data_IF_430157736629
#
_entry.id   IF_430157736629
#
_cell.length_a   1.000
_cell.length_b   1.000
_cell.length_c   1.000
_cell.angle_alpha   90.00
_cell.angle_beta   90.00
_cell.angle_gamma   90.00
#
_symmetry.space_group_name_H-M   'P 1'
#
loop_
_entity.id
_entity.type
_entity.pdbx_description
1 polymer ?
#
# COMPACT_ATOMS: atom_id res chain seq x y z
N UNK A 1 13.30 0.42 -8.77
CA UNK A 1 14.06 -0.46 -7.46
C UNK A 1 15.39 0.32 -7.00
N UNK A 2 14.58 -0.27 -5.65
CA UNK A 2 16.46 0.40 -5.03
C UNK A 2 17.86 -0.21 -5.66
N UNK A 3 18.98 0.28 -5.78
CA UNK A 3 19.78 -0.31 -6.04
C UNK A 3 21.11 -1.16 -5.39
N UNK A 4 20.75 -2.46 -4.84
CA UNK A 4 21.40 -3.54 -3.85
C UNK A 4 21.62 -4.49 -5.15
N UNK A 5 21.97 -5.36 -4.33
CA UNK A 5 22.68 -6.56 -5.38
C UNK A 5 21.82 -7.37 -6.45
N UNK A 6 20.68 -8.02 -5.10
CA UNK A 6 19.23 -8.85 -5.96
C UNK A 6 19.15 -7.95 -6.79
N UNK A 7 18.82 -6.81 -6.95
CA UNK A 7 18.14 -5.96 -8.06
C UNK A 7 19.28 -5.85 -9.56
N UNK A 8 20.50 -5.15 -9.27
CA UNK A 8 21.25 -5.76 -10.06
C UNK A 8 21.45 -6.69 -10.82
N UNK A 9 21.70 -8.43 -9.84
CA UNK A 9 21.72 -9.65 -10.63
C UNK A 9 19.92 -9.74 -11.02
N UNK A 10 19.27 -9.45 -10.91
CA UNK A 10 17.75 -9.19 -11.28
C UNK A 10 17.63 -8.68 -13.03
N UNK A 11 17.97 -7.53 -13.22
CA UNK A 11 18.45 -6.94 -13.90
C UNK A 11 19.65 -7.59 -15.09
N UNK A 12 20.78 -8.14 -14.74
CA UNK A 12 21.59 -8.97 -15.56
C UNK A 12 21.34 -9.80 -16.13
N UNK A 13 20.51 -10.73 -15.32
CA UNK A 13 19.25 -11.80 -16.30
C UNK A 13 17.99 -11.27 -16.92
N UNK A 14 18.48 -9.96 -17.08
CA UNK A 14 17.27 -9.91 -17.68
C UNK A 14 15.46 -10.09 -17.60
N UNK A 15 15.22 -10.48 -16.52
CA UNK A 15 13.62 -10.45 -15.71
C UNK A 15 13.24 -9.69 -15.32
N UNK A 16 13.59 -8.21 -15.00
CA UNK A 16 13.09 -7.32 -14.81
C UNK A 16 12.57 -6.69 -16.33
N UNK A 17 11.47 -7.56 -17.12
CA UNK A 17 10.70 -6.98 -18.17
C UNK A 17 9.67 -6.60 -18.26
N UNK A 18 8.53 -5.41 -17.80
CA UNK A 18 7.59 -4.98 -17.40
C UNK A 18 6.55 -5.36 -19.14
N UNK A 19 5.65 -6.32 -18.81
CA UNK A 19 4.11 -6.70 -19.66
C UNK A 19 3.17 -5.95 -19.47
N UNK A 20 2.76 -5.82 -20.53
CA UNK A 20 1.16 -5.29 -20.38
C UNK A 20 0.01 -6.24 -19.39
N UNK A 21 -0.79 -5.99 -18.47
CA UNK A 21 -1.53 -6.81 -17.63
C UNK A 21 -1.89 -7.63 -19.09
N UNK A 22 -2.34 -8.97 -18.60
CA UNK A 22 -3.25 -9.60 -19.14
C UNK A 22 -4.55 -9.25 -19.45
N UNK A 23 -5.12 -10.39 -20.56
CA UNK A 23 -6.53 -9.75 -20.71
C UNK A 23 -7.63 -10.93 -20.20
N UNK A 24 -7.21 -11.95 -19.68
CA UNK A 24 -7.70 -13.00 -18.88
C UNK A 24 -7.10 -14.08 -18.96
N UNK A 25 -7.97 -15.14 -17.77
CA UNK A 25 -6.90 -15.85 -16.92
C UNK A 25 -8.01 -17.33 -17.52
N UNK A 26 -7.18 -18.08 -18.10
CA UNK A 26 -7.55 -19.23 -19.13
C UNK A 26 -7.35 -20.09 -18.10
N UNK A 27 -7.73 -21.85 -18.45
CA UNK A 27 -7.64 -22.64 -17.24
C UNK A 27 -6.05 -23.39 -17.10
N UNK A 28 -5.06 -23.00 -18.09
CA UNK A 28 -3.46 -23.31 -18.18
C UNK A 28 -2.75 -22.00 -18.16
N UNK A 29 -3.01 -20.86 -17.68
CA UNK A 29 -2.58 -19.92 -18.42
C UNK A 29 -3.06 -18.43 -18.34
N UNK A 30 -2.56 -17.67 -19.09
CA UNK A 30 -3.26 -16.20 -19.27
C UNK A 30 -3.17 -15.74 -20.61
N UNK A 31 -4.04 -15.15 -20.89
CA UNK A 31 -4.43 -14.58 -22.85
C UNK A 31 -3.58 -13.44 -22.29
N UNK A 32 -2.89 -12.99 -22.97
CA UNK A 32 -1.91 -11.78 -23.28
C UNK A 32 -2.94 -11.08 -23.89
N UNK A 33 -2.22 -9.31 -23.51
CA UNK A 33 -2.82 -7.91 -24.51
C UNK A 33 -2.48 -7.77 -25.83
N UNK A 34 -1.88 -9.00 -26.29
CA UNK A 34 -1.55 -8.94 -27.80
C UNK A 34 -2.37 -10.42 -28.25
N UNK A 35 -2.81 -10.55 -27.25
CA UNK A 35 -3.74 -12.09 -27.81
C UNK A 35 -3.16 -13.20 -27.62
N UNK A 36 -1.70 -13.42 -27.42
CA UNK A 36 -0.72 -14.40 -27.53
C UNK A 36 -1.16 -15.21 -25.69
N UNK A 37 -1.19 -16.30 -25.97
CA UNK A 37 -1.03 -17.39 -24.61
C UNK A 37 -0.06 -17.83 -23.99
N UNK A 38 0.24 -17.70 -23.00
CA UNK A 38 1.26 -17.44 -21.98
C UNK A 38 0.88 -18.65 -20.94
N UNK A 39 1.38 -19.99 -21.05
CA UNK A 39 1.31 -21.57 -19.74
C UNK A 39 2.00 -20.72 -18.35
N UNK A 40 1.60 -20.79 -17.43
CA UNK A 40 1.59 -20.90 -16.05
C UNK A 40 1.00 -21.59 -15.00
N UNK A 41 2.31 -21.80 -13.98
CA UNK A 41 1.03 -22.97 -12.91
C UNK A 41 0.77 -21.90 -11.59
N UNK A 42 1.13 -20.49 -11.80
CA UNK A 42 1.06 -19.77 -10.76
C UNK A 42 0.90 -18.19 -11.21
N UNK A 43 0.23 -17.57 -10.54
CA UNK A 43 0.10 -16.15 -10.42
C UNK A 43 0.30 -15.48 -9.24
N UNK A 44 1.48 -14.87 -8.50
CA UNK A 44 1.81 -14.12 -7.64
C UNK A 44 1.10 -12.32 -7.83
N UNK A 45 -0.40 -11.90 -7.13
CA UNK A 45 -0.70 -10.92 -7.38
C UNK A 45 0.39 -9.77 -6.27
N UNK A 46 1.07 -8.85 -6.90
CA UNK A 46 1.71 -8.15 -6.67
C UNK A 46 1.55 -6.94 -6.29
N UNK A 47 0.00 -6.91 -6.13
CA UNK A 47 -0.72 -5.48 -6.34
C UNK A 47 -0.98 -4.77 -5.76
N UNK A 48 -0.62 -4.94 -4.38
CA UNK A 48 -0.80 -3.99 -3.14
C UNK A 48 -1.88 -4.45 -2.52
N UNK A 49 -2.52 -3.57 -1.52
CA UNK A 49 -3.14 -3.72 -0.52
C UNK A 49 -4.00 -2.76 -0.07
N UNK A 50 -4.98 -2.49 -0.06
CA UNK A 50 -6.23 -1.40 0.98
C UNK A 50 -5.89 -1.87 2.13
N UNK A 51 -5.98 -0.64 2.88
CA UNK A 51 -5.53 -0.13 4.39
C UNK A 51 -7.11 -0.94 4.83
N UNK A 52 -7.11 -1.65 5.95
CA UNK A 52 -8.11 -2.46 7.00
C UNK A 52 -8.94 -1.37 7.83
N UNK A 53 -9.65 -0.37 7.09
CA UNK A 53 -10.16 0.57 8.39
C UNK A 53 -11.64 0.39 7.85
N UNK A 54 -12.49 -0.63 7.65
CA UNK A 54 -13.75 -1.19 7.41
C UNK A 54 -14.46 -0.71 8.87
N UNK A 55 -14.02 -0.89 9.90
CA UNK A 55 -14.41 -0.72 11.35
C UNK A 55 -14.39 1.00 11.71
N UNK A 56 -14.17 2.13 10.62
CA UNK A 56 -13.97 3.45 11.09
C UNK A 56 -15.62 3.71 10.00
N UNK A 57 -15.75 2.98 8.72
CA UNK A 57 -16.74 3.34 7.86
C UNK A 57 -17.86 3.84 8.48
N UNK A 58 -18.16 3.86 9.46
CA UNK A 58 -19.98 4.74 10.06
C UNK A 58 -19.15 6.21 10.54
N UNK A 59 -17.74 6.54 10.55
CA UNK A 59 -17.38 7.91 10.71
C UNK A 59 -17.31 8.49 9.93
N UNK A 60 -17.28 7.89 7.96
CA UNK A 60 -17.36 8.71 6.99
C UNK A 60 -15.62 9.70 6.79
N UNK A 61 -14.89 8.67 7.30
CA UNK A 61 -13.19 9.83 7.51
C UNK A 61 -13.04 9.57 5.31
N UNK A 62 -13.24 8.98 4.81
CA UNK A 62 -13.06 9.24 2.94
C UNK A 62 -13.29 10.45 2.43
N UNK A 63 -12.58 10.89 2.01
CA UNK A 63 -12.73 11.92 0.92
C UNK A 63 -12.95 11.63 -0.42
N UNK A 64 -13.44 12.81 -1.25
CA UNK A 64 -14.21 12.46 -2.56
C UNK A 64 -13.34 11.18 -3.50
N UNK A 65 -11.91 11.42 -3.20
CA UNK A 65 -10.49 10.26 -3.93
C UNK A 65 -10.87 8.75 -3.39
N UNK A 66 -11.74 8.69 -2.48
CA UNK A 66 -11.65 7.57 -1.02
C UNK A 66 -10.75 7.07 -0.46
N UNK A 67 -10.15 8.29 -0.20
CA UNK A 67 -8.64 8.08 0.74
C UNK A 67 -8.99 9.10 1.96
N UNK A 68 -8.19 8.92 3.10
CA UNK A 68 -8.60 9.53 4.39
C UNK A 68 -7.06 10.81 4.63
N UNK A 69 -7.70 11.72 4.45
CA UNK A 69 -6.85 13.27 4.88
C UNK A 69 -5.80 12.78 5.61
N UNK A 70 -5.05 13.09 5.84
CA UNK A 70 -4.24 12.65 7.02
C UNK A 70 -3.43 14.53 7.42
N UNK A 71 -2.80 14.44 9.08
CA UNK A 71 -1.92 15.51 9.15
C UNK A 71 -1.49 14.76 10.27
N UNK A 72 0.03 14.31 9.44
CA UNK A 72 1.42 13.75 10.32
C UNK A 72 0.29 12.24 10.77
N UNK A 73 -0.05 11.50 11.97
CA UNK A 73 -0.50 10.36 11.89
C UNK A 73 -2.60 10.79 12.45
N UNK A 74 -2.74 11.57 12.28
CA UNK A 74 -3.97 12.60 13.22
C UNK A 74 -4.89 12.73 11.20
N UNK A 75 -6.33 12.24 11.72
CA UNK A 75 -7.02 12.43 10.76
C UNK A 75 -7.59 13.97 10.56
N UNK A 76 -7.30 14.50 9.25
CA UNK A 76 -7.49 15.81 9.53
C UNK A 76 -9.06 16.34 9.28
N UNK A 77 -10.34 15.59 8.64
CA UNK A 77 -11.42 15.83 9.66
C UNK A 77 -12.09 15.36 10.78
N UNK A 78 -11.40 14.30 11.23
CA UNK A 78 -11.66 13.94 12.76
C UNK A 78 -10.39 13.68 13.79
N UNK A 79 -10.14 15.02 14.46
CA UNK A 79 -9.18 14.89 15.28
C UNK A 79 -8.42 13.90 16.24
N UNK A 80 -9.90 13.70 16.50
CA UNK A 80 -9.78 12.64 17.71
C UNK A 80 -9.55 10.59 16.83
N UNK A 81 -8.84 11.06 15.75
CA UNK A 81 -8.01 9.44 14.77
C UNK A 81 -6.99 9.88 14.64
N UNK A 82 -6.09 8.98 14.82
CA UNK A 82 -5.20 8.70 14.60
C UNK A 82 -4.87 7.10 13.82
N UNK A 83 -4.33 7.49 12.37
CA UNK A 83 -4.07 6.34 11.99
C UNK A 83 -2.49 6.01 11.77
N UNK A 84 -1.96 5.10 12.58
CA UNK A 84 -0.05 4.43 12.16
C UNK A 84 -0.25 3.05 11.61
N UNK A 85 1.01 2.88 11.39
CA UNK A 85 1.03 1.64 10.59
C UNK A 85 0.11 1.52 8.91
N UNK A 86 -0.38 3.21 8.21
CA UNK A 86 -0.64 2.94 7.49
C UNK A 86 -0.20 3.86 6.13
N UNK A 87 0.09 3.63 4.57
CA UNK A 87 0.73 4.94 3.99
C UNK A 87 2.30 5.18 4.18
N UNK A 88 2.55 5.82 4.51
CA UNK A 88 4.07 6.46 4.52
C UNK A 88 4.77 5.76 6.09
N UNK A 89 3.72 5.36 6.90
CA UNK A 89 4.50 4.47 7.75
C UNK A 89 4.45 3.02 8.19
N UNK A 90 3.53 2.77 6.64
CA UNK A 90 4.00 1.31 6.69
C UNK A 90 5.27 0.14 6.74
N UNK A 91 6.29 0.79 7.68
CA UNK A 91 7.65 -0.11 8.16
C UNK A 91 7.45 -0.10 9.35
N UNK A 92 8.13 -1.52 9.84
CA UNK A 92 8.20 -1.67 11.58
C UNK A 92 8.69 -0.23 11.50
N UNK A 93 9.71 0.08 11.53
CA UNK A 93 10.37 1.40 12.43
C UNK A 93 9.46 2.80 11.82
N UNK A 94 8.82 2.64 10.79
CA UNK A 94 8.09 4.11 10.90
C UNK A 94 7.06 4.39 11.51
N UNK A 95 6.09 2.82 11.58
CA UNK A 95 5.00 2.71 12.50
C UNK A 95 5.12 2.93 13.74
N UNK A 96 6.52 2.36 14.11
CA UNK A 96 6.95 2.63 15.71
C UNK A 96 7.44 4.35 15.99
N UNK A 97 7.88 4.92 14.96
CA UNK A 97 8.25 6.43 14.67
C UNK A 97 6.70 7.69 15.08
N UNK A 98 5.89 6.56 14.04
CA UNK A 98 4.03 7.33 14.19
C UNK A 98 3.50 7.41 15.45
N UNK A 99 3.33 6.27 15.87
CA UNK A 99 3.25 5.80 17.53
C UNK A 99 3.67 7.00 18.28
N UNK A 100 4.81 7.28 18.35
CA UNK A 100 5.42 8.24 19.09
C UNK A 100 5.10 9.86 19.39
N UNK A 101 4.80 10.16 17.91
CA UNK A 101 4.63 11.41 17.09
C UNK A 101 2.88 11.24 17.54
N UNK A 102 2.20 10.20 17.49
CA UNK A 102 0.59 10.31 17.68
C UNK A 102 0.68 10.61 19.35
N UNK A 103 1.42 9.47 20.16
CA UNK A 103 1.22 9.86 21.58
C UNK A 103 1.45 11.65 22.07
N UNK A 104 2.61 11.93 21.11
CA UNK A 104 2.94 13.24 21.48
C UNK A 104 1.91 14.80 21.31
N UNK A 105 1.56 14.26 19.77
CA UNK A 105 0.44 15.39 19.50
C UNK A 105 -0.81 14.61 20.45
N UNK A 106 -1.48 13.86 20.79
CA UNK A 106 -2.25 13.82 21.84
C UNK A 106 -1.93 14.56 23.49
N UNK A 107 -0.54 13.98 23.78
CA UNK A 107 -0.31 14.92 24.81
C UNK A 107 -0.49 16.53 24.63
N UNK A 108 -0.12 16.74 24.24
CA UNK A 108 -0.18 18.60 23.71
C UNK A 108 -1.76 18.72 23.64
N UNK A 109 -2.72 18.53 23.23
CA UNK A 109 -3.85 18.38 22.82
C UNK A 109 -4.75 18.01 23.88
N UNK A 110 -4.18 17.35 24.77
CA UNK A 110 -5.01 17.12 26.05
C UNK A 110 -4.18 17.85 27.58
N UNK A 111 -3.02 18.43 27.14
CA UNK A 111 -2.92 19.48 28.38
C UNK A 111 -4.08 20.73 28.25
N UNK A 112 -4.63 20.71 28.89
CA UNK A 112 -5.62 22.61 29.34
C UNK A 112 -4.71 23.07 30.13
#
# INVERSE_FOLDING_TARGET
LPRNQYTREAHDRGVLRRRPLFTAVEPDGVREADGSFTPLDTIVWATGFRAALQHLEPMRLRNQLGAITMRGTQVAGEPRVHLIGYGTSQSTVGANRAGREAVAAIVRQSRF
#
